data_IF_638847473768
#
_entry.id   IF_638847473768
#
_cell.length_a   1.000
_cell.length_b   1.000
_cell.length_c   1.000
_cell.angle_alpha   90.00
_cell.angle_beta   90.00
_cell.angle_gamma   90.00
#
_symmetry.space_group_name_H-M   'P 1'
#
loop_
_entity.id
_entity.type
_entity.pdbx_description
1 polymer ?
#
# COMPACT_ATOMS: atom_id res chain seq x y z
N UNK A 1 32.57 23.49 -22.80
CA UNK A 1 32.88 23.05 -21.69
C UNK A 1 32.96 24.49 -21.02
N UNK A 2 31.72 24.66 -20.54
CA UNK A 2 32.12 25.85 -19.37
C UNK A 2 31.64 25.72 -17.79
N UNK A 3 32.18 25.85 -17.25
CA UNK A 3 30.92 25.53 -15.41
C UNK A 3 30.39 26.37 -14.96
N UNK A 4 29.16 26.19 -14.80
CA UNK A 4 28.76 27.49 -14.50
C UNK A 4 28.90 26.34 -13.26
N UNK A 5 29.47 27.00 -11.86
CA UNK A 5 29.59 26.98 -9.88
C UNK A 5 28.37 27.85 -9.91
N UNK A 6 27.15 26.37 -9.40
CA UNK A 6 26.09 27.28 -8.40
C UNK A 6 26.94 26.82 -6.95
N UNK A 7 27.14 28.61 -6.52
CA UNK A 7 27.31 28.01 -5.23
C UNK A 7 26.22 27.99 -4.12
N UNK A 8 26.81 27.42 -3.18
CA UNK A 8 26.01 27.51 -1.81
C UNK A 8 25.05 27.67 -1.32
N UNK A 9 23.56 27.66 -1.98
CA UNK A 9 22.25 28.27 -1.56
C UNK A 9 21.57 27.03 -2.11
N UNK A 10 20.98 26.92 -3.63
CA UNK A 10 20.24 26.14 -4.36
C UNK A 10 20.66 24.70 -3.91
N UNK A 11 21.75 24.00 -3.96
CA UNK A 11 21.92 22.52 -3.61
C UNK A 11 20.69 22.25 -2.76
N UNK A 12 20.58 23.12 -1.18
CA UNK A 12 20.30 22.27 -0.12
C UNK A 12 19.07 22.06 -0.28
N UNK A 13 18.28 23.49 -0.76
CA UNK A 13 16.57 23.36 -1.19
C UNK A 13 16.59 22.29 -1.77
N UNK A 14 17.28 21.60 -2.78
CA UNK A 14 16.92 20.91 -3.71
C UNK A 14 17.06 19.01 -3.14
N UNK A 15 17.92 18.91 -2.26
CA UNK A 15 18.39 18.22 -1.03
C UNK A 15 17.32 17.86 -0.28
N UNK A 16 16.84 19.40 0.67
CA UNK A 16 15.67 18.93 1.64
C UNK A 16 14.33 18.50 0.51
N UNK A 17 13.66 19.81 -0.24
CA UNK A 17 12.13 19.51 -0.73
C UNK A 17 12.54 17.86 -1.70
N UNK A 18 13.37 17.63 -2.44
CA UNK A 18 13.72 16.58 -3.06
C UNK A 18 13.50 15.29 -2.32
N UNK A 19 14.22 15.28 -0.87
CA UNK A 19 13.86 14.00 -0.18
C UNK A 19 12.61 13.88 0.48
N UNK A 20 11.54 15.07 0.61
CA UNK A 20 10.28 15.28 1.08
C UNK A 20 9.12 14.29 -0.07
N UNK A 21 10.22 14.78 -1.10
CA UNK A 21 8.79 14.28 -2.15
C UNK A 21 9.22 12.81 -2.67
N UNK A 22 10.74 12.66 -2.32
CA UNK A 22 11.01 11.19 -2.60
C UNK A 22 10.35 10.28 -1.18
N UNK A 23 10.13 10.68 -0.34
CA UNK A 23 9.70 9.96 1.09
C UNK A 23 8.34 9.83 0.30
N UNK A 24 7.62 10.68 0.17
CA UNK A 24 6.10 10.86 0.28
C UNK A 24 5.83 10.21 -0.91
N UNK A 25 6.37 9.86 -2.26
CA UNK A 25 6.38 8.79 -2.75
C UNK A 25 6.78 7.64 -2.51
N UNK A 26 7.83 7.12 -1.69
CA UNK A 26 7.91 6.04 -1.35
C UNK A 26 7.43 5.36 -0.28
N UNK A 27 6.20 6.05 0.66
CA UNK A 27 5.08 5.72 1.33
C UNK A 27 3.90 5.22 0.87
N UNK A 28 3.76 6.03 -0.20
CA UNK A 28 2.20 5.93 -1.25
C UNK A 28 2.41 4.56 -1.87
N UNK A 29 3.91 4.68 -2.14
CA UNK A 29 4.27 2.83 -3.15
C UNK A 29 3.93 2.11 -1.88
N UNK A 30 4.45 2.25 -0.95
CA UNK A 30 4.70 1.10 0.31
C UNK A 30 3.02 0.77 0.87
N UNK A 31 1.83 1.73 0.63
CA UNK A 31 0.92 1.86 1.13
C UNK A 31 0.11 1.30 -0.15
N UNK A 32 0.40 1.53 -1.74
CA UNK A 32 -0.23 0.86 -2.69
C UNK A 32 -0.01 -0.79 -2.81
N UNK A 33 1.44 -1.16 -2.46
CA UNK A 33 1.99 -2.34 -2.29
C UNK A 33 1.15 -3.48 -1.13
N UNK A 34 0.43 -2.73 0.07
CA UNK A 34 0.15 -2.85 1.26
C UNK A 34 -1.15 -3.62 0.92
N UNK A 35 -1.87 -2.68 0.16
CA UNK A 35 -3.48 -2.60 -0.56
C UNK A 35 -3.27 -4.06 -1.60
N UNK A 36 -2.43 -4.20 -2.28
CA UNK A 36 -2.64 -4.90 -3.04
C UNK A 36 -2.34 -6.37 -2.14
N UNK A 37 -1.58 -6.55 -1.44
CA UNK A 37 -0.88 -7.51 -0.75
C UNK A 37 -2.54 -7.78 0.10
N UNK A 38 -3.22 -6.91 0.61
CA UNK A 38 -4.41 -7.16 1.93
C UNK A 38 -5.79 -7.46 0.16
N UNK A 39 -5.73 -7.45 -0.81
CA UNK A 39 -6.64 -7.49 -2.16
C UNK A 39 -6.27 -8.90 -2.21
N UNK A 40 -5.09 -9.89 -2.83
CA UNK A 40 -4.78 -10.65 -2.88
C UNK A 40 -4.72 -11.89 -1.33
N UNK A 41 -4.85 -11.43 -0.16
CA UNK A 41 -5.17 -12.27 0.68
C UNK A 41 -6.99 -12.05 1.15
N UNK A 42 -7.48 -11.45 0.37
CA UNK A 42 -8.86 -11.49 0.44
C UNK A 42 -9.43 -12.67 -0.51
N UNK A 43 -8.90 -12.72 -1.71
CA UNK A 43 -8.96 -13.32 -2.96
C UNK A 43 -9.03 -14.96 -1.99
N UNK A 44 -7.38 -15.23 -1.41
CA UNK A 44 -7.44 -16.46 -1.14
C UNK A 44 -8.03 -16.99 -0.20
N UNK A 45 -8.59 -15.96 0.58
CA UNK A 45 -9.48 -16.40 1.91
C UNK A 45 -10.86 -16.79 0.77
N UNK A 46 -11.57 -16.01 0.03
CA UNK A 46 -12.78 -16.52 -0.35
C UNK A 46 -12.65 -17.27 -1.29
N UNK A 47 -11.65 -17.93 -1.91
CA UNK A 47 -11.39 -19.13 -2.58
C UNK A 47 -10.77 -20.30 -1.46
N UNK A 48 -10.53 -20.59 -0.53
CA UNK A 48 -10.40 -21.19 0.41
C UNK A 48 -11.67 -21.52 1.37
N UNK A 49 -12.51 -20.59 1.64
CA UNK A 49 -13.90 -20.71 1.77
C UNK A 49 -14.74 -21.11 0.50
N UNK A 50 -14.91 -21.05 -0.35
CA UNK A 50 -15.33 -21.61 -1.22
C UNK A 50 -15.33 -23.27 -1.57
N UNK A 51 -14.32 -23.64 -1.06
CA UNK A 51 -13.55 -25.03 -1.18
C UNK A 51 -13.80 -25.61 -0.30
N UNK A 52 -14.04 -24.87 1.14
CA UNK A 52 -14.01 -25.69 2.21
C UNK A 52 -15.63 -25.97 3.04
N UNK A 53 -16.41 -24.95 2.61
CA UNK A 53 -17.85 -24.66 2.77
C UNK A 53 -18.84 -24.03 1.02
N UNK A 54 -18.71 -25.04 0.64
CA UNK A 54 -20.21 -24.38 -0.35
C UNK A 54 -21.23 -24.30 0.44
N UNK A 55 -21.24 -23.24 1.19
CA UNK A 55 -21.98 -23.11 2.20
C UNK A 55 -22.91 -21.46 1.73
N UNK A 56 -24.60 -21.31 1.92
CA UNK A 56 -25.08 -20.83 1.34
C UNK A 56 -25.09 -19.18 1.73
N UNK A 57 -23.77 -18.86 1.97
CA UNK A 57 -23.29 -17.59 2.83
C UNK A 57 -22.93 -16.57 1.97
N UNK A 58 -23.75 -15.15 1.62
CA UNK A 58 -23.79 -14.78 0.58
C UNK A 58 -22.14 -14.06 0.25
N UNK A 59 -21.99 -13.65 -0.80
CA UNK A 59 -20.32 -13.41 -0.85
C UNK A 59 -20.26 -11.44 0.04
N UNK A 60 -21.45 -11.36 0.14
CA UNK A 60 -21.86 -9.50 1.27
C UNK A 60 -20.93 -10.06 2.69
N UNK A 61 -21.69 -11.05 2.67
CA UNK A 61 -21.50 -11.80 4.96
C UNK A 61 -20.04 -12.43 4.69
N UNK A 62 -19.53 -13.02 3.35
CA UNK A 62 -18.16 -13.34 3.69
C UNK A 62 -17.18 -12.28 3.40
N UNK A 63 -17.03 -11.46 3.29
CA UNK A 63 -16.94 -10.32 2.45
C UNK A 63 -16.58 -9.30 4.55
N UNK A 64 -17.70 -8.99 5.21
CA UNK A 64 -17.38 -8.80 6.30
C UNK A 64 -16.87 -9.41 7.21
N UNK A 65 -17.06 -10.70 7.02
CA UNK A 65 -16.34 -11.74 8.04
C UNK A 65 -14.69 -11.44 8.03
N UNK A 66 -13.98 -11.23 6.78
CA UNK A 66 -12.77 -10.99 6.47
C UNK A 66 -12.01 -9.76 7.53
N UNK A 67 -13.23 -8.58 6.88
CA UNK A 67 -12.88 -7.26 7.84
C UNK A 67 -12.90 -7.32 8.85
N UNK A 68 -13.59 -7.71 9.45
CA UNK A 68 -13.76 -8.54 11.01
C UNK A 68 -12.41 -8.93 11.75
N UNK A 69 -11.91 -9.83 10.89
CA UNK A 69 -10.50 -10.63 11.38
C UNK A 69 -9.51 -9.64 10.51
N UNK A 70 -9.70 -9.08 9.68
CA UNK A 70 -8.51 -8.07 8.91
C UNK A 70 -8.08 -6.67 10.28
N UNK A 71 -9.59 -6.07 10.30
CA UNK A 71 -9.49 -5.31 11.49
C UNK A 71 -8.71 -4.94 12.94
N UNK A 72 -9.09 -6.45 13.14
CA UNK A 72 -8.70 -6.82 14.78
C UNK A 72 -7.15 -6.41 14.98
N UNK A 73 -6.45 -5.99 14.40
CA UNK A 73 -4.78 -5.62 14.79
C UNK A 73 -4.27 -4.37 14.15
N UNK A 74 -5.03 -3.25 14.20
CA UNK A 74 -5.04 -2.40 13.70
C UNK A 74 -4.58 -1.71 15.12
#
# INVERSE_FOLDING_TARGET
QSAVRLGGQGACYHRLFGVCDARVRALSKLEAASTLAKDQQKEEFMTYQNQLHPSPVSPTERTNLFEQISCRRA
#
